data_IF_207515976407
#
_entry.id   IF_207515976407
#
_cell.length_a   1.000
_cell.length_b   1.000
_cell.length_c   1.000
_cell.angle_alpha   90.00
_cell.angle_beta   90.00
_cell.angle_gamma   90.00
#
_symmetry.space_group_name_H-M   'P 1'
#
loop_
_entity.id
_entity.type
_entity.pdbx_description
1 polymer ?
#
# COMPACT_ATOMS: atom_id res chain seq x y z
N UNK A 1 37.58 -55.19 -29.01
CA UNK A 1 38.43 -54.00 -29.06
C UNK A 1 37.26 -53.24 -28.19
N UNK A 2 36.34 -53.60 -27.58
CA UNK A 2 36.45 -52.05 -26.00
C UNK A 2 37.39 -51.30 -25.85
N UNK A 3 37.10 -50.15 -25.40
CA UNK A 3 37.92 -49.44 -24.19
C UNK A 3 38.79 -48.31 -24.57
N UNK A 4 38.80 -48.13 -25.47
CA UNK A 4 39.57 -46.47 -26.13
C UNK A 4 38.74 -45.24 -27.32
N UNK A 5 37.51 -45.26 -27.00
CA UNK A 5 36.65 -44.58 -27.60
C UNK A 5 35.16 -43.83 -26.80
N UNK A 6 35.91 -44.04 -25.39
CA UNK A 6 35.57 -43.41 -23.83
C UNK A 6 36.18 -42.46 -23.36
N UNK A 7 37.15 -41.58 -24.00
CA UNK A 7 38.05 -40.73 -23.39
C UNK A 7 38.42 -39.45 -24.67
N UNK A 8 38.64 -38.64 -24.39
CA UNK A 8 38.96 -37.45 -25.25
C UNK A 8 37.95 -37.47 -26.59
N UNK A 9 36.35 -36.82 -26.14
CA UNK A 9 35.75 -35.12 -26.04
C UNK A 9 34.96 -34.90 -25.38
N UNK A 10 35.51 -34.94 -24.11
CA UNK A 10 34.78 -34.34 -23.05
C UNK A 10 35.25 -32.69 -22.98
N UNK A 11 34.71 -31.70 -23.68
CA UNK A 11 34.38 -30.84 -23.40
C UNK A 11 33.90 -29.71 -24.61
N UNK A 12 32.81 -29.61 -24.78
CA UNK A 12 32.25 -28.23 -25.29
C UNK A 12 30.73 -28.35 -24.50
N UNK A 13 30.09 -28.28 -23.19
CA UNK A 13 28.72 -27.74 -23.23
C UNK A 13 29.07 -26.50 -21.82
N UNK A 14 29.34 -25.56 -22.63
CA UNK A 14 29.41 -24.33 -21.81
C UNK A 14 27.99 -23.53 -22.09
N UNK A 15 26.94 -23.85 -20.59
CA UNK A 15 26.30 -23.00 -20.36
C UNK A 15 25.32 -21.73 -21.62
N UNK A 16 24.10 -22.28 -21.70
CA UNK A 16 23.18 -20.92 -21.55
C UNK A 16 22.55 -20.83 -19.60
N UNK A 17 23.17 -20.09 -19.48
CA UNK A 17 22.26 -19.55 -18.05
C UNK A 17 20.88 -19.66 -18.43
N UNK A 18 19.81 -20.42 -17.95
CA UNK A 18 18.36 -19.96 -17.92
C UNK A 18 18.13 -19.33 -16.65
N UNK A 19 18.25 -18.00 -17.11
CA UNK A 19 17.72 -16.74 -16.57
C UNK A 19 16.16 -16.90 -16.27
N UNK A 20 16.19 -17.76 -15.56
CA UNK A 20 14.85 -18.00 -14.65
C UNK A 20 14.49 -16.86 -13.74
N UNK A 21 15.12 -15.31 -13.98
CA UNK A 21 14.64 -14.26 -12.81
C UNK A 21 13.13 -15.22 -12.31
N UNK A 22 13.06 -16.17 -11.69
CA UNK A 22 11.98 -16.35 -10.61
C UNK A 22 11.81 -14.45 -10.18
N UNK A 23 11.19 -13.83 -10.25
CA UNK A 23 11.25 -12.43 -9.27
C UNK A 23 11.09 -12.38 -8.09
N UNK A 24 12.14 -13.23 -7.49
CA UNK A 24 12.16 -12.90 -6.25
C UNK A 24 11.73 -11.59 -5.49
N UNK A 25 10.56 -11.18 -6.02
CA UNK A 25 10.34 -9.65 -5.02
C UNK A 25 9.29 -9.36 -4.02
N UNK A 26 9.80 -10.94 -3.59
CA UNK A 26 9.02 -11.05 -1.64
C UNK A 26 10.07 -10.38 -0.94
N UNK A 27 11.01 -9.43 -1.30
CA UNK A 27 12.58 -9.25 -1.02
C UNK A 27 11.80 -8.42 0.64
N UNK A 28 12.19 -9.15 1.69
CA UNK A 28 12.28 -9.20 2.83
C UNK A 28 11.51 -8.13 3.46
N UNK A 29 10.20 -7.79 3.53
CA UNK A 29 9.74 -7.34 4.13
C UNK A 29 10.08 -7.10 5.57
N UNK A 30 10.03 -6.20 6.45
CA UNK A 30 10.27 -6.57 7.80
C UNK A 30 9.49 -7.89 8.42
N UNK A 31 10.05 -8.06 9.83
CA UNK A 31 9.29 -9.13 10.45
C UNK A 31 7.45 -8.79 11.15
N UNK A 32 7.89 -7.30 11.28
CA UNK A 32 6.40 -6.71 12.24
C UNK A 32 5.24 -7.07 11.11
N UNK A 33 5.64 -7.01 9.69
CA UNK A 33 4.86 -7.16 8.06
C UNK A 33 4.17 -8.53 7.99
N UNK A 34 5.04 -9.43 8.56
CA UNK A 34 4.46 -10.66 8.23
C UNK A 34 4.23 -11.79 9.48
N UNK A 35 4.24 -10.95 10.56
CA UNK A 35 3.66 -11.73 11.97
C UNK A 35 2.85 -10.35 13.10
N UNK A 36 1.38 -11.22 13.32
CA UNK A 36 1.55 -10.06 14.56
C UNK A 36 2.17 -10.40 16.01
N UNK A 37 2.37 -9.40 16.55
CA UNK A 37 2.96 -9.32 18.40
C UNK A 37 1.49 -10.07 19.20
N UNK A 38 2.05 -10.60 19.95
CA UNK A 38 0.75 -10.64 20.95
C UNK A 38 -0.07 -9.59 21.39
N UNK A 39 0.46 -8.35 21.00
CA UNK A 39 -0.96 -7.30 20.91
C UNK A 39 -1.87 -7.10 20.25
N UNK A 40 -1.06 -7.20 18.88
CA UNK A 40 -1.31 -6.66 17.73
C UNK A 40 -2.65 -8.27 17.22
N UNK A 41 -2.52 -9.20 17.97
CA UNK A 41 -3.50 -10.17 17.59
C UNK A 41 -4.40 -9.99 18.96
N UNK A 42 -4.39 -9.75 19.61
CA UNK A 42 -5.41 -9.12 20.55
C UNK A 42 -6.12 -7.97 19.82
N UNK A 43 -5.64 -6.63 19.72
CA UNK A 43 -6.65 -6.24 18.68
C UNK A 43 -7.04 -6.36 17.55
N UNK A 44 -6.58 -7.15 16.62
CA UNK A 44 -7.16 -7.72 16.04
C UNK A 44 -8.65 -8.60 16.25
N UNK A 45 -8.47 -9.18 17.05
CA UNK A 45 -9.73 -10.46 17.47
C UNK A 45 -10.44 -9.14 18.04
N UNK A 46 -10.32 -8.12 19.00
CA UNK A 46 -11.33 -7.34 19.83
C UNK A 46 -11.67 -6.37 18.09
N UNK A 47 -11.04 -6.13 17.23
CA UNK A 47 -11.58 -5.59 16.08
C UNK A 47 -12.91 -6.11 15.42
N UNK A 48 -11.77 -7.19 15.45
CA UNK A 48 -13.53 -8.57 14.65
C UNK A 48 -14.50 -8.76 15.27
N UNK A 49 -14.34 -8.75 16.61
CA UNK A 49 -16.32 -8.73 17.48
C UNK A 49 -16.35 -7.40 17.39
N UNK A 50 -16.08 -6.33 17.34
CA UNK A 50 -16.71 -5.00 17.50
C UNK A 50 -16.95 -4.87 16.06
N UNK A 51 -16.28 -5.57 14.80
CA UNK A 51 -17.25 -5.09 13.36
C UNK A 51 -18.35 -6.01 13.49
N UNK A 52 -18.58 -7.32 14.16
CA UNK A 52 -19.85 -8.23 14.03
C UNK A 52 -20.71 -7.31 14.83
N UNK A 53 -20.38 -6.74 16.48
CA UNK A 53 -21.66 -6.03 16.70
C UNK A 53 -21.96 -4.89 16.16
N UNK A 54 -21.53 -4.19 15.14
CA UNK A 54 -20.99 -2.67 14.60
C UNK A 54 -22.60 -2.77 13.53
N UNK A 55 -22.11 -4.45 12.91
CA UNK A 55 -22.55 -4.48 11.84
C UNK A 55 -24.31 -5.26 12.16
N UNK A 56 -24.41 -5.77 13.44
CA UNK A 56 -26.02 -6.11 14.21
C UNK A 56 -26.06 -5.12 14.25
N UNK A 57 -25.95 -4.00 15.11
CA UNK A 57 -26.35 -2.88 15.46
C UNK A 57 -27.14 -1.75 14.13
N UNK A 58 -25.90 -1.84 13.00
CA UNK A 58 -26.42 -1.06 11.99
C UNK A 58 -26.39 -1.67 10.63
N UNK A 59 -27.14 -2.47 10.49
CA UNK A 59 -27.05 -3.42 9.30
C UNK A 59 -26.91 -2.14 7.72
N UNK A 60 -27.91 -0.99 7.91
CA UNK A 60 -27.80 -0.11 6.95
C UNK A 60 -26.37 0.66 6.54
N UNK A 61 -25.15 0.00 7.65
CA UNK A 61 -24.08 1.35 7.72
C UNK A 61 -22.93 0.42 6.70
N UNK A 62 -21.86 0.97 5.66
CA UNK A 62 -21.51 0.11 5.44
C UNK A 62 -19.88 -0.57 6.12
N UNK A 63 -19.70 -1.61 6.21
CA UNK A 63 -18.81 -2.01 7.17
C UNK A 63 -17.39 -1.07 7.68
N UNK A 64 -16.66 -1.54 8.92
CA UNK A 64 -15.58 -0.39 9.00
C UNK A 64 -14.21 -1.29 8.28
N UNK A 65 -13.61 -0.07 7.65
CA UNK A 65 -11.78 -0.71 7.70
C UNK A 65 -11.07 -0.92 8.65
N UNK A 66 -11.23 -1.92 9.63
CA UNK A 66 -10.47 -2.42 10.60
C UNK A 66 -9.47 -2.60 10.74
N UNK A 67 -9.61 -4.23 9.80
CA UNK A 67 -8.37 -5.36 9.54
C UNK A 67 -8.06 -5.78 8.36
N UNK A 68 -7.62 -4.73 7.34
CA UNK A 68 -7.14 -5.36 5.81
C UNK A 68 -6.27 -5.91 6.07
N UNK A 69 -5.91 -6.96 4.73
CA UNK A 69 -4.44 -7.10 4.36
C UNK A 69 -3.66 -6.70 3.91
N UNK A 70 -2.54 -6.58 4.50
CA UNK A 70 -1.41 -5.84 3.84
C UNK A 70 -0.72 -6.31 3.07
N UNK A 71 0.53 -6.37 2.16
CA UNK A 71 1.28 -6.31 1.24
C UNK A 71 1.85 -7.61 1.09
N UNK A 72 1.76 -8.36 2.97
CA UNK A 72 2.43 -9.38 2.93
C UNK A 72 0.97 -10.89 3.15
N UNK A 73 -0.07 -10.32 3.07
CA UNK A 73 -1.37 -11.41 3.37
C UNK A 73 -1.65 -11.13 4.99
N UNK A 74 -0.97 -10.39 5.31
CA UNK A 74 -1.46 -10.22 7.25
C UNK A 74 -2.42 -9.20 7.71
N UNK A 75 -3.42 -9.63 8.06
CA UNK A 75 -4.38 -8.65 8.78
C UNK A 75 -3.82 -8.10 9.66
N UNK A 76 -3.81 -6.75 9.66
CA UNK A 76 -3.39 -5.23 10.59
C UNK A 76 -4.47 -4.49 10.75
N UNK A 77 -4.56 -4.43 12.15
CA UNK A 77 -5.56 -3.06 12.36
C UNK A 77 -4.55 -1.74 11.90
N UNK A 78 -5.61 -1.14 10.83
CA UNK A 78 -5.41 -0.05 10.66
C UNK A 78 -4.15 0.65 11.08
N UNK A 79 -4.83 1.69 12.23
CA UNK A 79 -3.62 2.60 13.00
C UNK A 79 -2.66 1.90 13.79
N UNK A 80 -2.47 0.44 13.10
CA UNK A 80 -1.21 0.04 13.89
C UNK A 80 0.36 0.64 12.44
N UNK A 81 -0.31 0.04 11.18
CA UNK A 81 -0.02 0.57 9.53
C UNK A 81 0.73 2.00 9.77
N UNK A 82 -0.27 3.12 10.44
CA UNK A 82 0.48 4.40 10.86
C UNK A 82 1.68 4.63 12.01
N UNK A 83 2.54 4.38 11.26
CA UNK A 83 4.11 4.69 11.81
C UNK A 83 4.55 6.22 11.59
N UNK A 84 5.10 6.97 12.20
CA UNK A 84 6.08 7.95 12.16
C UNK A 84 6.84 7.54 11.06
N UNK A 85 7.01 8.15 9.98
CA UNK A 85 8.28 8.23 8.79
C UNK A 85 9.36 9.64 9.16
N UNK A 86 10.29 8.94 9.24
CA UNK A 86 11.43 9.94 9.95
C UNK A 86 11.72 10.70 8.44
N UNK A 87 11.66 11.98 7.90
CA UNK A 87 12.39 12.54 7.34
C UNK A 87 13.03 13.44 6.99
N UNK A 88 14.04 13.06 6.80
CA UNK A 88 16.00 13.94 6.32
C UNK A 88 16.22 14.69 5.68
N UNK A 89 14.83 15.00 5.04
CA UNK A 89 15.53 15.53 3.71
C UNK A 89 14.74 17.19 3.94
N UNK A 90 15.32 18.47 3.69
CA UNK A 90 14.76 19.64 4.05
C UNK A 90 13.25 20.33 3.36
N UNK A 91 13.18 19.68 2.39
CA UNK A 91 11.74 19.88 1.26
C UNK A 91 10.59 19.29 1.76
N UNK A 92 10.62 18.62 3.02
CA UNK A 92 9.51 17.56 4.06
C UNK A 92 9.67 18.20 5.09
N UNK A 93 9.49 19.27 5.42
CA UNK A 93 9.70 20.00 7.21
C UNK A 93 8.32 20.15 7.07
N UNK A 94 7.28 20.36 5.81
CA UNK A 94 6.26 21.19 6.02
C UNK A 94 4.91 20.32 5.83
N UNK A 95 3.78 20.35 6.10
CA UNK A 95 2.73 19.64 5.15
C UNK A 95 2.55 19.89 3.76
N UNK A 96 2.81 20.85 3.32
CA UNK A 96 2.74 21.67 2.29
C UNK A 96 3.56 20.87 1.07
N UNK A 97 4.98 20.81 1.93
CA UNK A 97 5.94 19.77 0.70
C UNK A 97 5.81 18.08 1.22
N UNK A 98 5.15 17.45 2.02
CA UNK A 98 4.15 16.26 2.66
C UNK A 98 3.86 16.13 1.32
N UNK A 99 2.75 16.90 1.19
CA UNK A 99 1.57 16.62 0.47
C UNK A 99 1.62 16.74 -1.08
N UNK A 100 2.51 17.71 -1.71
CA UNK A 100 3.45 17.93 -2.60
C UNK A 100 3.83 16.35 -3.30
N UNK A 101 4.79 15.90 -2.00
CA UNK A 101 5.80 15.19 -2.45
C UNK A 101 4.48 13.50 -2.57
N UNK A 102 3.69 13.22 -1.62
CA UNK A 102 2.67 12.27 -2.64
C UNK A 102 1.90 12.72 -3.39
N UNK A 103 1.14 13.83 -4.20
CA UNK A 103 0.40 14.36 -5.12
C UNK A 103 1.47 13.82 -6.50
N UNK A 104 2.70 14.27 -6.14
CA UNK A 104 3.98 14.27 -7.51
C UNK A 104 4.10 12.76 -7.47
N UNK A 105 4.81 12.21 -6.41
CA UNK A 105 5.14 10.62 -6.43
C UNK A 105 4.81 9.06 -6.94
N UNK A 106 2.98 9.66 -6.56
CA UNK A 106 2.51 8.28 -6.51
C UNK A 106 1.35 8.52 -7.84
N UNK A 107 0.99 7.31 -8.00
CA UNK A 107 0.28 6.99 -9.50
C UNK A 107 -1.12 6.74 -8.45
N UNK A 108 -2.35 7.31 -8.80
CA UNK A 108 -3.43 6.83 -7.91
C UNK A 108 -4.12 5.63 -9.18
N UNK A 109 -4.51 4.17 -8.21
CA UNK A 109 -5.00 2.99 -8.67
C UNK A 109 -6.26 3.47 -7.80
N UNK A 110 -7.87 3.69 -8.56
CA UNK A 110 -9.12 3.74 -7.92
C UNK A 110 -9.37 1.92 -7.68
N UNK A 111 -10.22 2.57 -7.16
CA UNK A 111 -10.61 0.99 -6.25
C UNK A 111 -11.79 0.33 -7.47
N UNK A 112 -11.63 -1.24 -7.10
CA UNK A 112 -12.11 -2.19 -8.17
C UNK A 112 -12.61 -2.76 -7.56
N UNK A 113 -14.07 -3.01 -7.15
CA UNK A 113 -15.12 -1.69 -7.59
C UNK A 113 -15.10 -0.44 -6.84
N UNK A 114 -15.35 0.61 -7.23
CA UNK A 114 -14.93 2.20 -6.51
C UNK A 114 -16.45 2.31 -5.07
N UNK A 115 -16.84 1.56 -4.93
CA UNK A 115 -18.00 1.52 -3.87
C UNK A 115 -17.65 0.78 -2.71
N UNK A 116 -16.33 0.07 -3.11
CA UNK A 116 -16.49 -1.17 -1.66
C UNK A 116 -14.95 -0.65 -1.09
N UNK A 117 -14.83 -0.95 0.01
CA UNK A 117 -13.44 -0.75 1.05
C UNK A 117 -12.54 -1.59 0.48
N UNK A 118 -11.15 -0.82 0.13
CA UNK A 118 -9.84 -1.93 0.05
C UNK A 118 -10.02 -3.19 0.86
N UNK A 119 -9.87 -4.53 0.10
CA UNK A 119 -9.18 -5.66 0.74
C UNK A 119 -7.69 -5.59 1.40
N UNK A 120 -7.08 -4.42 1.01
CA UNK A 120 -5.71 -4.38 1.17
C UNK A 120 -5.47 -3.26 1.49
N UNK A 121 -4.81 -3.10 2.47
CA UNK A 121 -3.82 -1.32 2.60
C UNK A 121 -2.45 -1.76 2.61
N UNK A 122 -1.86 -1.08 1.99
CA UNK A 122 -0.23 -0.96 1.61
C UNK A 122 0.24 -0.06 2.63
N UNK A 123 1.58 -0.47 3.21
CA UNK A 123 2.26 0.02 4.49
C UNK A 123 3.14 1.36 3.86
N UNK A 124 3.41 2.59 4.22
CA UNK A 124 3.19 3.83 3.89
C UNK A 124 5.08 2.96 3.16
N UNK A 125 5.88 2.24 3.64
CA UNK A 125 6.82 2.27 2.77
C UNK A 125 6.55 1.47 1.32
N UNK A 126 5.64 -0.02 1.53
CA UNK A 126 5.55 -0.03 0.24
C UNK A 126 4.66 0.80 -0.88
N UNK A 127 4.35 1.62 0.10
CA UNK A 127 3.51 2.59 -0.88
C UNK A 127 4.60 3.65 -2.07
N UNK A 128 5.62 3.78 -0.78
CA UNK A 128 6.81 4.87 -1.39
C UNK A 128 7.58 4.05 -2.39
N UNK A 129 7.78 2.84 -2.00
CA UNK A 129 8.45 1.62 -3.34
C UNK A 129 7.79 1.36 -4.50
N UNK A 130 6.41 1.31 -4.47
CA UNK A 130 5.69 0.73 -5.73
C UNK A 130 5.27 2.26 -6.41
N UNK A 131 5.18 3.82 -5.50
CA UNK A 131 5.04 4.21 -6.44
C UNK A 131 3.25 4.71 -6.93
N UNK A 132 2.62 3.68 -6.90
CA UNK A 132 1.17 3.25 -6.94
C UNK A 132 0.48 3.04 -5.63
N UNK A 133 -0.92 3.06 -5.71
CA UNK A 133 -1.68 3.00 -4.89
C UNK A 133 -3.20 3.59 -4.60
N UNK A 134 -3.69 2.92 -3.67
CA UNK A 134 -5.24 3.83 -3.94
C UNK A 134 -5.28 5.03 -3.14
N UNK A 135 -6.36 5.90 -2.67
CA UNK A 135 -6.39 7.27 -2.12
C UNK A 135 -6.26 6.37 -0.90
N UNK A 136 -6.59 5.43 -0.14
CA UNK A 136 -6.55 4.65 1.20
C UNK A 136 -4.74 5.23 1.81
N UNK A 137 -4.59 4.48 0.64
CA UNK A 137 -2.57 4.20 0.44
C UNK A 137 -2.10 5.62 0.89
N UNK A 138 -2.60 6.23 -0.30
CA UNK A 138 -1.89 7.65 -0.30
C UNK A 138 -1.94 8.37 1.36
N UNK A 139 -3.61 8.19 1.75
CA UNK A 139 -3.95 9.36 3.12
C UNK A 139 -2.96 8.44 3.77
N UNK A 140 -2.79 7.18 4.25
CA UNK A 140 -1.66 6.38 5.06
C UNK A 140 -0.79 7.07 5.17
N UNK A 141 0.50 6.84 3.87
CA UNK A 141 1.54 7.41 3.32
C UNK A 141 1.84 8.88 4.05
N UNK A 142 0.70 9.89 3.81
CA UNK A 142 0.66 11.20 4.01
C UNK A 142 0.83 11.50 5.80
N UNK A 143 -0.19 10.88 6.18
CA UNK A 143 -0.02 10.91 8.07
C UNK A 143 0.93 10.47 8.46
N UNK A 144 1.49 9.01 7.69
CA UNK A 144 2.83 8.84 8.35
C UNK A 144 3.97 9.15 8.23
N UNK A 145 4.16 10.50 7.55
CA UNK A 145 4.67 11.88 7.25
C UNK A 145 4.54 12.89 8.36
N UNK A 146 3.43 13.32 8.18
CA UNK A 146 2.88 14.65 9.12
C UNK A 146 3.25 13.88 10.43
N UNK A 147 2.95 12.75 10.79
CA UNK A 147 3.26 12.55 12.11
C UNK A 147 5.15 12.20 12.14
N UNK A 148 5.31 11.69 11.48
CA UNK A 148 7.31 12.25 11.55
C UNK A 148 7.84 13.24 11.50
N UNK A 149 7.02 14.62 11.03
CA UNK A 149 7.63 15.67 11.42
C UNK A 149 7.12 16.51 12.63
N UNK A 150 6.33 15.70 13.42
CA UNK A 150 5.44 16.16 14.57
C UNK A 150 3.95 16.35 14.49
N UNK A 151 3.58 16.36 13.34
CA UNK A 151 2.40 17.42 13.22
C UNK A 151 1.64 15.90 13.81
N UNK A 152 -0.11 16.12 14.48
CA UNK A 152 -0.75 15.22 15.04
C UNK A 152 -1.81 15.62 13.54
N UNK A 153 -1.81 14.40 13.15
CA UNK A 153 -2.40 14.27 12.03
C UNK A 153 -3.02 12.75 12.01
N UNK A 154 -4.19 12.61 11.72
CA UNK A 154 -4.76 11.31 11.58
C UNK A 154 -5.78 11.31 10.09
N UNK A 155 -6.23 9.87 10.12
CA UNK A 155 -6.29 9.31 8.69
C UNK A 155 -8.25 9.63 8.92
N UNK A 156 -8.91 9.90 8.14
CA UNK A 156 -10.34 9.29 7.54
C UNK A 156 -10.51 8.83 6.78
N UNK A 157 -11.59 7.68 7.06
CA UNK A 157 -11.99 7.29 5.74
C UNK A 157 -13.67 7.63 5.31
N UNK A 158 -14.11 7.84 4.49
CA UNK A 158 -15.41 7.97 4.09
C UNK A 158 -16.03 7.91 2.55
N UNK A 159 -17.28 8.36 1.90
CA UNK A 159 -17.44 8.29 0.33
C UNK A 159 -17.81 9.58 0.03
N UNK A 160 -17.21 9.77 -0.92
CA UNK A 160 -17.78 10.63 -2.02
C UNK A 160 -18.32 10.36 -3.45
N UNK A 161 -19.09 11.43 -3.99
CA UNK A 161 -19.45 11.10 -5.45
C UNK A 161 -18.48 11.27 -6.04
N UNK A 162 -18.82 10.13 -7.14
CA UNK A 162 -17.79 9.92 -8.56
C UNK A 162 -17.22 11.21 -9.29
N UNK A 163 -17.89 12.46 -9.05
CA UNK A 163 -16.97 13.67 -9.94
C UNK A 163 -15.84 14.09 -9.08
N UNK A 164 -16.32 14.19 -7.49
CA UNK A 164 -15.51 14.44 -6.67
C UNK A 164 -14.23 13.27 -6.54
N UNK A 165 -14.44 12.19 -6.42
CA UNK A 165 -13.13 11.45 -6.51
C UNK A 165 -12.41 11.42 -7.90
N UNK A 166 -13.08 11.61 -8.89
CA UNK A 166 -11.89 11.51 -9.79
C UNK A 166 -11.48 12.70 -10.60
N UNK A 167 -12.04 13.77 -9.35
CA UNK A 167 -11.69 15.05 -10.00
C UNK A 167 -12.13 15.50 -11.33
N UNK A 168 -13.37 15.01 -11.76
CA UNK A 168 -14.20 15.01 -13.00
C UNK A 168 -14.42 16.71 -13.17
N UNK A 169 -13.70 17.93 -13.86
CA UNK A 169 -13.64 18.95 -14.17
C UNK A 169 -14.44 19.17 -15.69
N UNK A 170 -15.64 18.47 -16.11
CA UNK A 170 -15.71 18.17 -17.44
C UNK A 170 -16.94 19.64 -17.86
N UNK A 171 -17.70 19.55 -16.37
CA UNK A 171 -18.40 20.40 -16.42
C UNK A 171 -17.82 22.33 -15.99
N UNK A 172 -16.55 21.99 -15.66
CA UNK A 172 -16.20 23.53 -15.49
C UNK A 172 -15.63 23.92 -16.92
N UNK A 173 -16.07 25.55 -16.79
CA UNK A 173 -16.06 26.55 -17.73
C UNK A 173 -14.20 26.22 -18.29
N UNK A 174 -13.70 26.03 -19.46
CA UNK A 174 -12.70 26.42 -19.75
C UNK A 174 -12.42 27.54 -19.68
N UNK A 175 -11.24 27.97 -18.74
CA UNK A 175 -10.59 29.46 -18.56
C UNK A 175 -9.84 29.91 -19.94
N UNK A 176 -9.59 28.83 -20.76
CA UNK A 176 -9.38 29.05 -21.79
C UNK A 176 -9.99 30.22 -22.94
N UNK A 177 -11.21 29.46 -22.69
CA UNK A 177 -12.52 29.65 -23.76
C UNK A 177 -13.38 31.10 -23.74
N UNK A 178 -12.95 30.96 -22.11
CA UNK A 178 -13.59 32.67 -22.42
C UNK A 178 -12.43 34.07 -22.75
N UNK A 179 -12.54 34.17 -24.00
CA UNK A 179 -12.38 35.37 -24.18
C UNK A 179 -13.24 35.60 -25.36
#
# INVERSE_FOLDING_TARGET
MEKKRQEFKQMDQKEAPTNCWVSDHQELHPESYRINSPAETRLVTLAENFQLQYSRQYPDRRPLLLCPLNECGVRKFVSTTIRPTPTGRCGLQTWQGCAALVADLLMLEPLDPPTELPSELFSPTSVLRRQTGTCFDFATLLCSLLLGISYDAFCVSGYADRQVCLLDRSQERCPLLDT
#
